data_IF_942173345201
#
_entry.id   IF_942173345201
#
_cell.length_a   1.000
_cell.length_b   1.000
_cell.length_c   1.000
_cell.angle_alpha   90.00
_cell.angle_beta   90.00
_cell.angle_gamma   90.00
#
_symmetry.space_group_name_H-M   'P 1'
#
loop_
_entity.id
_entity.type
_entity.pdbx_description
1 polymer ?
#
# COMPACT_ATOMS: atom_id res chain seq x y z
N UNK A 1 40.08 -33.87 47.86
CA UNK A 1 39.71 -33.50 46.32
C UNK A 1 38.29 -33.52 47.31
N UNK A 2 37.95 -31.75 47.32
CA UNK A 2 36.53 -31.31 47.39
C UNK A 2 36.55 -30.49 47.54
N UNK A 3 36.15 -30.19 45.81
CA UNK A 3 35.47 -28.45 44.75
C UNK A 3 33.70 -28.65 45.13
N UNK A 4 33.52 -27.40 46.14
CA UNK A 4 32.19 -27.25 46.72
C UNK A 4 31.81 -26.22 45.16
N UNK A 5 30.44 -27.22 44.53
CA UNK A 5 29.80 -26.46 43.41
C UNK A 5 28.84 -24.83 43.86
N UNK A 6 29.01 -23.74 43.41
CA UNK A 6 28.21 -22.95 43.84
C UNK A 6 27.51 -23.00 42.49
N UNK A 7 25.99 -23.82 43.06
CA UNK A 7 24.99 -23.44 42.41
C UNK A 7 24.46 -22.15 42.28
N UNK A 8 23.92 -21.50 41.06
CA UNK A 8 23.27 -20.17 40.86
C UNK A 8 21.88 -19.92 41.55
N UNK A 9 21.37 -19.09 41.83
CA UNK A 9 19.83 -19.07 42.51
C UNK A 9 19.47 -18.57 40.95
N UNK A 10 18.71 -19.25 40.76
CA UNK A 10 17.48 -18.57 39.45
C UNK A 10 16.34 -17.93 39.92
N UNK A 11 15.91 -16.80 38.93
CA UNK A 11 14.94 -15.61 39.89
C UNK A 11 13.52 -15.89 39.67
N UNK A 12 13.02 -16.77 40.81
CA UNK A 12 11.54 -17.50 40.79
C UNK A 12 10.24 -16.58 40.77
N UNK A 13 10.78 -15.38 40.08
CA UNK A 13 9.41 -14.44 40.64
C UNK A 13 8.31 -13.99 40.19
N UNK A 14 8.45 -15.04 38.56
CA UNK A 14 6.88 -15.14 38.02
C UNK A 14 6.19 -15.83 38.63
N UNK A 15 6.51 -17.23 39.32
CA UNK A 15 5.79 -18.05 39.64
C UNK A 15 4.72 -17.85 40.85
N UNK A 16 5.47 -17.88 42.16
CA UNK A 16 5.45 -17.89 43.50
C UNK A 16 4.08 -16.78 43.80
N UNK A 17 4.08 -15.85 43.13
CA UNK A 17 2.67 -14.47 43.04
C UNK A 17 1.19 -15.80 42.74
N UNK A 18 1.50 -16.86 41.82
CA UNK A 18 0.41 -17.52 41.46
C UNK A 18 -0.06 -18.97 42.83
N UNK A 19 1.57 -19.20 42.97
CA UNK A 19 1.26 -20.62 43.80
C UNK A 19 0.80 -19.97 45.37
N UNK A 20 0.58 -18.69 45.87
CA UNK A 20 0.13 -18.14 47.05
C UNK A 20 -1.01 -17.84 46.86
N UNK A 21 -1.72 -18.53 47.89
CA UNK A 21 -3.63 -18.60 47.28
C UNK A 21 -3.60 -17.20 48.55
N UNK A 22 -3.42 -16.28 49.39
CA UNK A 22 -3.22 -15.38 50.32
C UNK A 22 -3.22 -14.17 49.41
N UNK A 23 -1.73 -13.90 48.65
CA UNK A 23 -1.40 -13.46 47.91
C UNK A 23 -2.49 -12.63 46.51
N UNK A 24 -2.96 -14.41 46.14
CA UNK A 24 -4.36 -14.24 45.13
C UNK A 24 -5.22 -13.72 45.84
N UNK A 25 -5.48 -13.65 46.90
CA UNK A 25 -7.12 -13.32 47.63
C UNK A 25 -6.90 -11.48 48.03
N UNK A 26 -5.71 -11.28 48.54
CA UNK A 26 -5.53 -9.86 48.58
C UNK A 26 -5.37 -9.12 47.50
N UNK A 27 -5.18 -9.55 46.27
CA UNK A 27 -5.08 -8.90 44.82
C UNK A 27 -6.53 -8.94 44.90
N UNK A 28 -7.06 -9.60 44.82
CA UNK A 28 -9.26 -10.13 44.14
C UNK A 28 -9.66 -9.03 45.45
N UNK A 29 -9.60 -8.94 46.47
CA UNK A 29 -10.33 -8.26 46.95
C UNK A 29 -9.99 -6.57 46.81
N UNK A 30 -8.64 -6.78 46.83
CA UNK A 30 -8.28 -4.99 46.14
C UNK A 30 -9.24 -4.74 44.70
N UNK A 31 -9.41 -5.92 43.94
CA UNK A 31 -10.23 -5.47 42.51
C UNK A 31 -11.68 -5.48 43.19
N UNK A 32 -12.04 -6.31 43.93
CA UNK A 32 -13.45 -6.11 44.44
C UNK A 32 -13.49 -4.71 45.00
N UNK A 33 -12.57 -4.08 45.74
CA UNK A 33 -12.89 -3.02 46.50
C UNK A 33 -13.00 -1.63 45.29
N UNK A 34 -12.26 -2.05 44.81
CA UNK A 34 -12.10 -0.86 43.41
C UNK A 34 -13.00 -0.47 42.46
N UNK A 35 -14.19 -2.30 42.17
CA UNK A 35 -15.01 -1.75 41.33
C UNK A 35 -16.19 -1.52 42.07
N UNK A 36 -16.30 -2.07 43.79
CA UNK A 36 -17.33 -1.71 44.31
C UNK A 36 -17.29 -0.02 44.74
N UNK A 37 -16.12 0.67 44.37
CA UNK A 37 -16.08 2.26 44.98
C UNK A 37 -16.43 2.73 43.46
N UNK A 38 -15.61 2.15 42.36
CA UNK A 38 -15.85 2.64 41.13
C UNK A 38 -17.10 2.01 40.09
N UNK A 39 -17.93 1.88 40.42
CA UNK A 39 -19.25 0.65 39.75
C UNK A 39 -19.75 1.81 38.12
N UNK A 40 -20.10 2.73 38.43
CA UNK A 40 -20.11 3.82 37.50
C UNK A 40 -19.11 3.98 36.70
N UNK A 41 -18.24 4.40 36.56
CA UNK A 41 -16.86 4.21 35.93
C UNK A 41 -16.61 3.22 35.38
N UNK A 42 -16.70 1.44 36.06
CA UNK A 42 -16.47 0.29 35.14
C UNK A 42 -17.43 0.02 34.72
N UNK A 43 -18.47 0.08 34.78
CA UNK A 43 -19.96 0.09 33.89
C UNK A 43 -19.65 0.69 32.76
N UNK A 44 -19.57 2.10 32.96
CA UNK A 44 -19.33 3.28 31.72
C UNK A 44 -18.30 2.46 30.61
N UNK A 45 -17.42 2.60 31.43
CA UNK A 45 -15.94 2.07 30.43
C UNK A 45 -16.96 0.37 29.87
N UNK A 46 -16.95 -0.16 30.40
CA UNK A 46 -17.83 -1.89 30.11
C UNK A 46 -18.29 -1.66 28.52
N UNK A 47 -19.74 -0.40 28.84
CA UNK A 47 -19.91 -0.28 28.10
C UNK A 47 -19.68 0.17 26.64
N UNK A 48 -19.33 1.33 26.90
CA UNK A 48 -18.17 1.76 26.04
C UNK A 48 -17.39 1.01 25.39
N UNK A 49 -16.62 -0.01 25.81
CA UNK A 49 -16.05 -0.63 25.45
C UNK A 49 -16.88 -2.10 24.37
N UNK A 50 -17.66 -2.50 24.77
CA UNK A 50 -18.63 -3.51 24.19
C UNK A 50 -19.23 -2.76 23.08
N UNK A 51 -20.00 -1.40 23.09
CA UNK A 51 -20.23 -0.59 21.78
C UNK A 51 -19.32 -0.43 20.72
N UNK A 52 -17.83 0.05 21.41
CA UNK A 52 -16.52 0.37 20.30
C UNK A 52 -16.38 -1.44 19.61
N UNK A 53 -16.45 -2.86 20.29
CA UNK A 53 -15.66 -3.66 19.61
C UNK A 53 -17.32 -4.20 18.61
N UNK A 54 -18.52 -4.02 19.35
CA UNK A 54 -19.54 -4.01 18.33
C UNK A 54 -19.68 -4.02 17.16
N UNK A 55 -19.32 -2.09 17.37
CA UNK A 55 -19.43 -1.14 16.21
C UNK A 55 -17.96 -1.33 15.28
N UNK A 56 -17.23 -1.82 15.70
CA UNK A 56 -15.78 -2.36 14.60
C UNK A 56 -16.18 -3.88 14.16
N UNK A 57 -16.79 -4.90 14.91
CA UNK A 57 -17.14 -6.13 13.85
C UNK A 57 -18.11 -5.85 13.19
N UNK A 58 -19.06 -5.49 13.20
CA UNK A 58 -20.31 -4.69 12.70
C UNK A 58 -20.06 -4.02 11.02
N UNK A 59 -19.23 -3.10 11.64
CA UNK A 59 -18.74 -2.55 10.22
C UNK A 59 -17.80 -3.19 9.52
N UNK A 60 -17.08 -4.39 10.02
CA UNK A 60 -15.86 -5.33 9.11
C UNK A 60 -16.99 -6.03 8.20
N UNK A 61 -17.92 -6.66 9.26
CA UNK A 61 -19.10 -7.73 8.96
C UNK A 61 -19.27 -6.82 7.15
N UNK A 62 -19.94 -5.89 7.54
CA UNK A 62 -20.40 -4.99 6.55
C UNK A 62 -19.31 -5.27 5.38
N UNK A 63 -18.40 -4.10 5.66
CA UNK A 63 -17.25 -3.97 4.63
C UNK A 63 -17.29 -5.02 3.81
N UNK A 64 -16.97 -6.65 4.39
CA UNK A 64 -16.75 -7.66 3.75
C UNK A 64 -18.39 -8.18 2.94
N UNK A 65 -19.41 -8.09 3.37
CA UNK A 65 -20.14 -8.32 2.16
C UNK A 65 -20.75 -7.31 1.08
N UNK A 66 -20.17 -6.11 1.39
CA UNK A 66 -20.27 -5.62 0.22
C UNK A 66 -18.83 -5.71 -0.69
N UNK A 67 -17.89 -6.00 -0.44
CA UNK A 67 -16.43 -6.03 -0.90
C UNK A 67 -16.92 -8.20 -1.99
N UNK A 68 -17.71 -8.65 -1.45
CA UNK A 68 -17.80 -9.87 -2.50
C UNK A 68 -18.92 -9.25 -3.35
N UNK A 69 -20.05 -8.56 -2.71
CA UNK A 69 -20.64 -7.81 -4.14
C UNK A 69 -19.92 -7.56 -4.51
N UNK A 70 -19.19 -6.35 -4.88
CA UNK A 70 -18.68 -5.30 -5.43
C UNK A 70 -17.24 -6.25 -6.69
N UNK A 71 -16.79 -7.67 -5.78
CA UNK A 71 -15.69 -8.29 -6.81
C UNK A 71 -16.80 -8.94 -7.76
N UNK A 72 -18.05 -9.54 -7.67
CA UNK A 72 -18.88 -9.81 -8.13
C UNK A 72 -19.75 -8.88 -9.57
N UNK A 73 -19.68 -7.89 -9.56
CA UNK A 73 -20.11 -6.84 -10.27
C UNK A 73 -19.04 -6.16 -11.20
N UNK A 74 -18.30 -6.08 -10.52
CA UNK A 74 -16.75 -5.89 -11.36
C UNK A 74 -15.88 -6.78 -12.23
N UNK A 75 -16.55 -7.96 -12.20
CA UNK A 75 -16.28 -8.91 -13.35
C UNK A 75 -16.42 -8.62 -14.70
N UNK A 76 -17.54 -7.93 -15.01
CA UNK A 76 -17.82 -7.54 -16.10
C UNK A 76 -16.87 -6.36 -17.04
N UNK A 77 -16.99 -5.23 -15.92
CA UNK A 77 -15.72 -4.82 -16.52
C UNK A 77 -14.43 -4.64 -16.20
N UNK A 78 -13.85 -5.88 -15.70
CA UNK A 78 -12.61 -6.60 -16.03
C UNK A 78 -12.59 -7.44 -17.11
N UNK A 79 -13.42 -7.75 -17.28
CA UNK A 79 -14.04 -8.28 -19.18
C UNK A 79 -13.62 -7.01 -20.27
N UNK A 80 -14.47 -6.10 -20.15
CA UNK A 80 -14.38 -5.03 -21.17
C UNK A 80 -12.96 -4.62 -20.80
N UNK A 81 -11.97 -4.36 -19.87
CA UNK A 81 -11.04 -3.66 -19.92
C UNK A 81 -10.11 -4.56 -20.81
N UNK A 82 -9.68 -6.06 -20.81
CA UNK A 82 -9.31 -7.14 -21.15
C UNK A 82 -9.41 -7.25 -22.54
N UNK A 83 -10.69 -6.83 -22.96
CA UNK A 83 -10.80 -6.91 -24.75
C UNK A 83 -11.11 -5.30 -24.60
N UNK A 84 -10.18 -4.44 -24.09
CA UNK A 84 -10.06 -2.99 -24.43
C UNK A 84 -11.15 -2.06 -24.77
N UNK A 85 -11.96 -2.28 -24.31
CA UNK A 85 -13.58 -1.98 -24.36
C UNK A 85 -13.66 -0.88 -23.40
N UNK A 86 -12.81 0.11 -23.32
CA UNK A 86 -12.70 1.06 -22.37
C UNK A 86 -13.76 1.92 -22.13
N UNK A 87 -14.46 1.99 -22.60
CA UNK A 87 -15.67 2.95 -22.34
C UNK A 87 -17.06 2.19 -21.48
N UNK A 88 -17.17 0.55 -21.89
CA UNK A 88 -17.97 -0.18 -21.38
C UNK A 88 -16.94 -0.61 -20.18
N UNK A 89 -16.12 -0.84 -19.96
CA UNK A 89 -15.38 -0.23 -18.79
C UNK A 89 -15.18 0.53 -17.74
N UNK A 90 -15.38 1.53 -18.31
CA UNK A 90 -15.39 3.05 -17.25
C UNK A 90 -16.64 3.10 -16.56
N UNK A 91 -17.62 3.11 -17.99
CA UNK A 91 -19.05 3.59 -17.68
C UNK A 91 -20.46 2.43 -17.35
N UNK A 92 -19.95 1.65 -17.81
CA UNK A 92 -20.79 0.54 -17.91
C UNK A 92 -21.57 0.09 -19.15
N UNK A 93 -22.64 -1.24 -19.19
CA UNK A 93 -23.30 -1.67 -20.42
C UNK A 93 -24.80 -1.08 -20.34
N UNK A 94 -25.17 -0.50 -18.40
CA UNK A 94 -26.54 -0.44 -18.65
C UNK A 94 -27.62 -1.69 -17.93
N UNK A 95 -26.38 -2.66 -18.00
CA UNK A 95 -27.42 -3.52 -16.73
C UNK A 95 -26.06 -4.01 -15.82
N UNK A 96 -24.73 -3.84 -16.31
CA UNK A 96 -23.58 -4.26 -15.41
C UNK A 96 -22.64 -3.24 -15.34
N UNK A 97 -22.04 -2.78 -13.98
CA UNK A 97 -21.35 -1.82 -13.58
C UNK A 97 -20.09 -1.35 -14.51
N UNK A 98 -19.86 -0.11 -14.34
CA UNK A 98 -18.77 -0.08 -14.83
C UNK A 98 -17.38 0.47 -13.73
N UNK A 99 -16.03 0.82 -13.80
CA UNK A 99 -15.20 0.96 -12.40
C UNK A 99 -15.37 1.83 -12.08
N UNK A 100 -16.26 3.20 -12.51
CA UNK A 100 -16.58 4.56 -12.07
C UNK A 100 -17.93 4.17 -11.41
N UNK A 101 -18.90 3.32 -11.63
CA UNK A 101 -19.93 3.24 -10.46
C UNK A 101 -19.34 1.95 -9.17
N UNK A 102 -18.30 1.46 -9.56
CA UNK A 102 -18.03 -0.01 -8.39
C UNK A 102 -17.07 1.30 -7.48
N UNK A 103 -16.36 2.07 -8.30
CA UNK A 103 -15.67 3.55 -7.04
C UNK A 103 -16.55 3.96 -6.33
N UNK A 104 -17.88 4.57 -7.06
CA UNK A 104 -18.67 5.54 -5.97
C UNK A 104 -20.00 4.65 -5.21
N UNK A 105 -20.34 3.66 -5.45
CA UNK A 105 -20.82 2.53 -4.64
C UNK A 105 -20.20 2.03 -3.63
N UNK A 106 -18.87 1.25 -4.08
CA UNK A 106 -18.09 0.07 -3.45
C UNK A 106 -16.94 0.64 -2.97
N UNK A 107 -16.55 2.23 -2.90
CA UNK A 107 -15.22 2.75 -2.67
C UNK A 107 -14.48 2.58 -1.41
N UNK A 108 -15.31 2.03 -0.01
CA UNK A 108 -15.00 1.51 1.21
C UNK A 108 -14.03 0.14 1.12
N UNK A 109 -14.65 -0.73 -0.47
CA UNK A 109 -14.33 -2.06 -0.18
C UNK A 109 -13.07 -2.25 -0.95
N UNK A 110 -12.09 -3.12 -0.98
CA UNK A 110 -11.04 -3.47 -0.99
C UNK A 110 -11.29 -3.33 -2.62
N UNK A 111 -12.55 -3.69 -3.47
CA UNK A 111 -12.72 -4.33 -5.03
C UNK A 111 -12.99 -2.79 -5.52
N UNK A 112 -13.72 -1.97 -4.33
CA UNK A 112 -13.52 -0.26 -4.77
C UNK A 112 -12.43 0.04 -5.06
N UNK A 113 -11.55 0.05 -3.97
CA UNK A 113 -10.15 0.88 -4.65
C UNK A 113 -9.18 -0.61 -5.41
N UNK A 114 -9.57 -1.87 -5.73
CA UNK A 114 -8.75 -1.90 -7.07
C UNK A 114 -9.93 -1.17 -8.42
N UNK A 115 -11.52 -1.18 -8.47
CA UNK A 115 -11.87 -0.16 -9.63
C UNK A 115 -10.61 1.05 -9.83
N UNK A 116 -10.76 1.84 -8.59
CA UNK A 116 -9.54 3.02 -8.64
C UNK A 116 -8.22 2.34 -9.59
N UNK A 117 -7.42 1.34 -9.75
CA UNK A 117 -6.46 1.15 -10.21
C UNK A 117 -6.78 0.68 -12.25
N UNK A 118 -8.12 0.09 -12.24
CA UNK A 118 -8.44 -0.01 -13.54
C UNK A 118 -8.98 1.21 -14.28
N UNK A 119 -9.81 1.84 -13.28
CA UNK A 119 -10.18 3.01 -13.95
C UNK A 119 -9.51 4.13 -14.37
N UNK A 120 -8.43 4.23 -13.79
CA UNK A 120 -7.44 5.14 -13.61
C UNK A 120 -6.06 4.67 -14.68
N UNK A 121 -6.21 3.27 -15.29
CA UNK A 121 -5.37 2.87 -16.05
C UNK A 121 -6.30 2.71 -17.55
N UNK A 122 -7.22 2.68 -17.61
CA UNK A 122 -8.25 2.69 -18.70
C UNK A 122 -8.13 4.35 -19.05
N UNK A 123 -8.06 5.24 -18.19
CA UNK A 123 -8.36 6.85 -18.36
C UNK A 123 -6.99 7.17 -19.76
N UNK A 124 -5.70 6.24 -18.47
CA UNK A 124 -4.32 6.49 -19.50
C UNK A 124 -4.03 6.01 -20.71
N UNK A 125 -5.00 5.08 -20.64
CA UNK A 125 -5.47 4.03 -22.18
C UNK A 125 -5.83 4.86 -23.11
N UNK A 126 -7.08 6.00 -22.63
CA UNK A 126 -7.71 6.91 -23.37
C UNK A 126 -7.21 8.41 -23.29
N UNK A 127 -5.92 8.30 -23.17
CA UNK A 127 -5.27 9.85 -22.90
C UNK A 127 -5.99 10.89 -21.86
N UNK A 128 -6.55 10.16 -20.88
CA UNK A 128 -7.77 11.22 -20.38
C UNK A 128 -6.48 11.59 -18.92
N UNK A 129 -5.26 11.95 -19.69
CA UNK A 129 -4.40 12.11 -18.36
C UNK A 129 -4.78 12.41 -16.90
N UNK A 130 -5.65 13.63 -16.68
CA UNK A 130 -6.02 13.91 -15.44
C UNK A 130 -6.77 12.97 -14.35
N UNK A 131 -7.35 12.66 -15.39
CA UNK A 131 -8.80 11.52 -14.47
C UNK A 131 -7.70 9.63 -14.23
N UNK A 132 -6.24 10.03 -15.12
CA UNK A 132 -5.70 8.53 -14.65
C UNK A 132 -5.15 8.83 -13.50
N UNK A 133 -4.62 9.87 -13.16
CA UNK A 133 -3.94 10.52 -12.00
C UNK A 133 -4.70 10.45 -10.79
N UNK A 134 -5.89 11.14 -10.84
CA UNK A 134 -7.23 11.34 -10.06
C UNK A 134 -7.88 9.76 -9.37
N UNK A 135 -8.04 8.70 -10.28
CA UNK A 135 -8.22 7.43 -10.17
C UNK A 135 -6.89 6.63 -9.63
N UNK A 136 -5.44 6.42 -10.40
CA UNK A 136 -4.58 6.38 -9.46
C UNK A 136 -3.95 6.84 -8.61
N UNK A 137 -3.97 7.71 -7.84
CA UNK A 137 -3.86 8.31 -6.64
C UNK A 137 -4.79 8.32 -5.21
N UNK A 138 -5.84 7.78 -5.52
CA UNK A 138 -7.22 7.29 -4.57
C UNK A 138 -6.56 5.59 -4.47
N UNK A 139 -6.51 5.28 -5.10
CA UNK A 139 -5.96 3.73 -5.20
C UNK A 139 -4.68 3.44 -4.46
N UNK A 140 -4.81 2.45 -3.44
CA UNK A 140 -3.48 2.30 -2.45
C UNK A 140 -3.14 0.80 -2.15
N UNK A 141 -2.39 -0.28 -2.15
CA UNK A 141 -1.57 -1.73 -1.72
C UNK A 141 -0.81 -1.98 -1.08
N UNK A 142 -0.74 -2.76 -0.20
CA UNK A 142 0.22 -3.47 0.33
C UNK A 142 1.14 -4.30 -0.46
N UNK A 143 0.29 -4.40 -1.50
CA UNK A 143 1.21 -5.78 -2.23
C UNK A 143 2.59 -5.09 -3.24
N UNK A 144 3.29 -6.20 -3.50
CA UNK A 144 4.70 -5.81 -3.87
C UNK A 144 4.97 -5.17 -5.27
N UNK A 145 3.83 -5.27 -6.25
CA UNK A 145 3.97 -4.95 -7.25
C UNK A 145 3.12 -4.11 -7.59
N UNK A 146 1.94 -4.34 -7.39
CA UNK A 146 0.61 -3.87 -8.25
C UNK A 146 0.41 -2.15 -7.58
N UNK A 147 1.14 -1.61 -6.35
CA UNK A 147 1.25 -0.23 -5.69
C UNK A 147 2.56 0.12 -6.48
N UNK A 148 3.98 -0.11 -6.95
CA UNK A 148 4.49 -0.03 -7.98
C UNK A 148 4.03 0.42 -9.02
N UNK A 149 3.44 -0.44 -9.88
CA UNK A 149 2.70 -0.21 -10.86
C UNK A 149 2.17 0.69 -11.06
N UNK A 150 1.16 1.39 -10.29
CA UNK A 150 0.21 2.37 -10.19
C UNK A 150 0.84 3.83 -9.96
N UNK A 151 2.05 4.31 -9.24
CA UNK A 151 2.99 5.20 -9.03
C UNK A 151 3.55 5.37 -10.68
N UNK A 152 4.06 4.04 -11.23
CA UNK A 152 4.35 4.39 -12.73
C UNK A 152 3.61 4.27 -13.86
N UNK A 153 2.40 4.40 -13.30
CA UNK A 153 1.08 4.91 -14.92
C UNK A 153 1.04 6.62 -13.98
N UNK A 154 0.82 7.02 -13.04
CA UNK A 154 0.78 8.20 -12.37
C UNK A 154 2.21 9.19 -12.88
N UNK A 155 3.31 8.41 -12.76
CA UNK A 155 4.41 9.28 -13.55
C UNK A 155 3.89 9.29 -15.51
N UNK A 156 3.87 8.18 -16.22
CA UNK A 156 3.42 8.04 -16.93
C UNK A 156 2.41 8.96 -17.70
N UNK A 157 1.54 9.27 -16.98
CA UNK A 157 0.09 10.43 -17.18
C UNK A 157 1.02 11.86 -17.35
N UNK A 158 1.57 11.87 -15.94
CA UNK A 158 2.81 13.32 -16.12
C UNK A 158 3.54 13.52 -17.19
N UNK A 159 3.93 12.67 -17.76
CA UNK A 159 5.17 12.28 -18.66
C UNK A 159 4.15 12.93 -20.25
N UNK A 160 3.07 12.77 -20.39
CA UNK A 160 2.12 12.73 -21.22
C UNK A 160 1.78 14.19 -20.98
N UNK A 161 1.05 14.40 -19.95
CA UNK A 161 1.05 16.27 -19.80
C UNK A 161 1.87 17.31 -19.59
N UNK A 162 3.82 16.81 -19.52
CA UNK A 162 5.10 17.51 -19.88
C UNK A 162 5.31 17.79 -18.51
N UNK A 163 4.31 17.52 -17.51
CA UNK A 163 5.30 17.65 -16.38
C UNK A 163 5.83 16.59 -15.56
N UNK A 164 7.09 16.90 -16.15
CA UNK A 164 8.58 15.96 -16.20
C UNK A 164 8.79 15.67 -14.89
N UNK A 165 8.38 16.70 -13.77
CA UNK A 165 9.01 17.00 -12.45
C UNK A 165 8.29 16.03 -11.39
N UNK A 166 6.94 15.61 -11.51
CA UNK A 166 6.04 15.32 -10.88
C UNK A 166 6.36 13.94 -11.50
N UNK A 167 6.09 13.43 -13.00
CA UNK A 167 6.68 12.10 -13.50
C UNK A 167 8.27 11.62 -13.30
N UNK A 168 8.77 12.23 -12.76
CA UNK A 168 10.63 11.65 -12.23
C UNK A 168 10.11 11.22 -10.56
N UNK A 169 9.18 12.27 -9.78
CA UNK A 169 9.19 11.66 -8.98
C UNK A 169 8.67 10.46 -8.34
N UNK A 170 7.06 10.65 -8.92
CA UNK A 170 6.31 9.14 -9.16
C UNK A 170 7.04 8.05 -9.67
N UNK A 171 8.08 8.02 -10.58
CA UNK A 171 8.92 6.73 -11.05
C UNK A 171 9.82 6.24 -10.16
N UNK A 172 10.43 7.49 -9.47
CA UNK A 172 11.35 7.09 -8.23
C UNK A 172 10.52 6.60 -6.79
N UNK A 173 9.69 7.06 -7.07
CA UNK A 173 8.39 6.36 -5.67
C UNK A 173 8.59 4.86 -6.34
N UNK A 174 8.08 4.85 -7.56
CA UNK A 174 7.80 2.81 -8.11
C UNK A 174 9.05 2.51 -7.51
N UNK A 175 10.52 2.70 -8.23
CA UNK A 175 11.30 2.64 -8.06
C UNK A 175 11.78 2.00 -7.23
N UNK A 176 11.25 3.00 -5.65
CA UNK A 176 11.86 2.34 -4.19
C UNK A 176 10.88 1.64 -3.56
N UNK A 177 9.50 1.60 -4.09
CA UNK A 177 8.72 0.50 -3.72
C UNK A 177 8.94 -0.52 -3.85
N UNK A 178 9.49 -1.41 -3.33
CA UNK A 178 9.71 -2.92 -2.66
C UNK A 178 10.66 -3.30 -3.93
N UNK A 179 11.90 -2.80 -3.67
CA UNK A 179 12.94 -2.73 -4.79
C UNK A 179 13.30 -4.22 -5.43
N UNK A 180 13.08 -4.22 -6.65
CA UNK A 180 13.03 -6.00 -7.08
C UNK A 180 14.00 -5.72 -8.84
N UNK A 181 14.75 -6.83 -9.03
CA UNK A 181 15.32 -6.57 -10.22
C UNK A 181 14.41 -7.01 -11.43
N UNK A 182 13.41 -7.14 -11.72
CA UNK A 182 12.43 -7.17 -12.80
C UNK A 182 12.25 -5.88 -12.99
N UNK A 183 11.46 -5.01 -12.34
CA UNK A 183 10.92 -3.86 -12.60
C UNK A 183 11.68 -2.56 -11.70
N UNK A 184 12.19 -2.92 -10.58
CA UNK A 184 13.15 -1.38 -10.09
C UNK A 184 14.20 -0.94 -11.24
N UNK A 185 14.93 -1.46 -12.59
CA UNK A 185 15.64 -0.32 -13.29
C UNK A 185 14.55 -0.23 -14.43
N UNK A 186 13.51 -0.62 -14.54
CA UNK A 186 12.87 -0.08 -15.77
C UNK A 186 11.97 1.34 -15.12
N UNK A 187 11.90 1.45 -13.79
CA UNK A 187 11.22 2.37 -13.26
C UNK A 187 12.61 3.83 -12.81
N UNK A 188 13.82 3.28 -12.86
CA UNK A 188 14.78 3.96 -12.88
C UNK A 188 14.82 4.55 -14.17
N UNK A 189 14.97 3.67 -15.26
CA UNK A 189 15.02 4.08 -16.77
C UNK A 189 13.85 5.14 -16.91
N UNK A 190 12.68 4.82 -16.26
CA UNK A 190 12.10 5.98 -16.91
C UNK A 190 12.02 7.07 -15.67
N UNK A 191 12.59 7.12 -14.35
CA UNK A 191 13.04 8.26 -13.46
C UNK A 191 14.13 9.44 -14.57
N UNK A 192 15.35 8.59 -14.69
CA UNK A 192 15.78 9.28 -15.40
C UNK A 192 15.46 10.17 -16.61
N UNK A 193 14.90 9.56 -17.46
CA UNK A 193 15.02 10.22 -18.76
C UNK A 193 13.43 11.11 -18.23
N UNK A 194 12.18 11.15 -17.45
CA UNK A 194 11.85 12.64 -16.95
C UNK A 194 12.64 13.18 -15.93
N UNK A 195 13.63 12.76 -15.31
CA UNK A 195 14.89 14.09 -14.58
C UNK A 195 15.28 15.07 -16.24
N UNK A 196 16.27 14.20 -17.41
CA UNK A 196 16.44 14.63 -18.20
C UNK A 196 15.65 16.08 -18.53
N UNK A 197 14.16 15.35 -18.82
CA UNK A 197 13.23 16.66 -19.67
C UNK A 197 12.92 17.55 -18.77
N UNK A 198 13.02 17.21 -17.85
CA UNK A 198 13.01 18.25 -16.17
C UNK A 198 14.26 19.15 -15.74
N UNK A 199 15.50 19.15 -17.05
CA UNK A 199 16.39 19.50 -17.12
C UNK A 199 17.37 19.30 -15.75
N UNK A 200 17.00 17.94 -15.11
CA UNK A 200 17.77 17.80 -13.57
C UNK A 200 18.78 16.93 -14.11
N UNK A 201 19.67 16.69 -14.97
CA UNK A 201 20.56 15.78 -15.27
C UNK A 201 21.37 15.15 -14.10
N UNK A 202 21.75 16.12 -12.82
CA UNK A 202 22.29 15.47 -11.88
C UNK A 202 21.73 13.87 -11.30
N UNK A 203 20.22 14.30 -11.17
CA UNK A 203 19.50 13.50 -10.78
C UNK A 203 18.95 12.26 -11.44
N UNK A 204 19.19 12.59 -13.07
CA UNK A 204 18.77 11.36 -14.35
C UNK A 204 20.67 10.87 -14.22
N UNK A 205 21.51 11.13 -14.12
CA UNK A 205 22.81 10.53 -14.19
C UNK A 205 23.11 9.56 -12.60
N UNK A 206 22.04 9.57 -11.64
CA UNK A 206 21.94 9.33 -10.52
C UNK A 206 21.51 7.78 -10.44
N UNK A 207 19.68 7.96 -11.03
CA UNK A 207 19.17 7.32 -11.40
C UNK A 207 19.75 6.31 -12.60
N UNK A 208 20.21 6.43 -13.93
CA UNK A 208 21.09 5.37 -14.53
C UNK A 208 22.30 5.12 -13.92
N UNK A 209 23.18 5.85 -12.76
CA UNK A 209 24.05 5.07 -12.40
C UNK A 209 23.60 3.63 -11.24
N UNK A 210 22.46 3.80 -10.79
CA UNK A 210 22.07 2.81 -9.70
C UNK A 210 21.40 1.52 -10.87
N UNK A 211 21.36 1.53 -12.18
CA UNK A 211 21.00 0.42 -12.96
C UNK A 211 22.25 0.36 -13.64
N UNK A 212 23.31 0.49 -13.52
CA UNK A 212 25.01 0.10 -14.02
C UNK A 212 25.47 -0.32 -12.78
N UNK A 213 25.23 -0.08 -11.28
CA UNK A 213 25.92 -0.68 -10.25
C UNK A 213 25.32 -2.07 -9.80
N UNK A 214 23.81 -1.69 -9.60
CA UNK A 214 23.10 -2.73 -9.05
C UNK A 214 22.68 -3.78 -10.33
N UNK A 215 22.45 -3.38 -11.16
CA UNK A 215 21.02 -4.31 -12.45
C UNK A 215 21.64 -4.09 -13.29
N UNK A 216 23.23 -4.65 -13.57
CA UNK A 216 23.79 -4.84 -14.82
C UNK A 216 22.98 -6.06 -15.63
N UNK A 217 22.54 -7.05 -14.92
CA UNK A 217 21.69 -8.51 -15.81
C UNK A 217 20.30 -7.76 -16.44
N UNK A 218 19.98 -6.15 -16.28
CA UNK A 218 18.57 -5.71 -16.67
C UNK A 218 18.78 -5.45 -18.35
N UNK A 219 17.72 -5.23 -18.71
CA UNK A 219 17.54 -5.07 -20.36
C UNK A 219 17.57 -2.99 -20.47
N UNK A 220 17.57 -2.90 -18.90
CA UNK A 220 18.28 -1.07 -19.02
C UNK A 220 19.28 -1.05 -19.39
N UNK A 221 20.38 -1.69 -19.07
CA UNK A 221 21.79 -1.49 -18.17
C UNK A 221 22.52 -0.85 -19.57
N UNK A 222 22.01 -1.29 -20.73
CA UNK A 222 22.92 -0.75 -22.18
C UNK A 222 22.80 0.77 -22.19
N UNK A 223 21.35 0.81 -22.23
CA UNK A 223 20.76 2.42 -22.01
C UNK A 223 21.18 3.29 -21.15
N UNK A 224 21.18 2.92 -20.00
CA UNK A 224 21.66 3.77 -18.41
C UNK A 224 22.88 4.27 -18.68
N UNK A 225 23.86 3.01 -19.44
CA UNK A 225 25.11 3.59 -19.64
C UNK A 225 25.70 4.94 -20.84
N UNK A 226 24.47 4.56 -21.71
CA UNK A 226 24.63 5.40 -22.88
C UNK A 226 24.17 6.77 -22.21
N UNK A 227 23.01 6.40 -21.63
CA UNK A 227 22.25 8.03 -21.08
C UNK A 227 23.28 8.31 -20.30
N UNK A 228 23.77 8.37 -19.51
CA UNK A 228 24.85 8.78 -18.46
C UNK A 228 25.70 9.11 -19.10
N UNK A 229 26.25 8.58 -20.13
CA UNK A 229 27.61 9.31 -21.03
C UNK A 229 27.44 9.97 -22.22
N UNK A 230 25.98 10.54 -22.27
CA UNK A 230 26.08 11.80 -22.85
C UNK A 230 25.54 12.81 -22.04
N UNK A 231 25.27 12.77 -21.02
CA UNK A 231 24.73 13.66 -19.98
C UNK A 231 26.31 14.33 -19.44
N UNK A 232 27.10 13.43 -19.00
CA UNK A 232 28.09 13.61 -18.39
C UNK A 232 29.30 14.45 -20.08
N UNK A 233 29.11 14.14 -21.25
CA UNK A 233 29.23 15.33 -22.10
C UNK A 233 28.66 16.22 -22.50
N UNK A 234 28.07 16.75 -21.99
CA UNK A 234 27.26 17.82 -21.62
C UNK A 234 26.68 18.95 -20.51
N UNK A 235 27.78 18.44 -19.72
CA UNK A 235 27.90 19.46 -18.69
C UNK A 235 29.21 19.66 -18.43
#
# INVERSE_FOLDING_TARGET
>A
MAVKSKKKEEEKHGTDFLENPDALADQLSQTEEFIENNKALVYGVAIVTILVLGGIFGFRYYKNSQNELAQSEMFQAVYYFEADSLGLALDGDGNNLGFVDIVEDYGMTDAGNLANFYAGTAYLKQGKFKLAILYLEDFSSDDLLVQARAYSLIGDAHMELKDYANAATFYTKAANHKTNKFFTPQYLMKAGIAYEKASKNTEAIDAYQIIIDTYHESAEFQNAKKFKARLVKEA
#
